data_IF_757204270241
#
_entry.id   IF_757204270241
#
_cell.length_a   1.000
_cell.length_b   1.000
_cell.length_c   1.000
_cell.angle_alpha   90.00
_cell.angle_beta   90.00
_cell.angle_gamma   90.00
#
_symmetry.space_group_name_H-M   'P 1'
#
loop_
_entity.id
_entity.type
_entity.pdbx_description
1 polymer ?
#
# COMPACT_ATOMS: atom_id res chain seq x y z
N UNK A 1 -27.57 86.71 39.50
CA UNK A 1 -26.54 86.00 39.05
C UNK A 1 -26.90 84.58 39.16
N UNK A 2 -26.91 83.86 37.64
CA UNK A 2 -27.01 82.54 37.23
C UNK A 2 -26.56 81.68 37.46
N UNK A 3 -26.18 80.58 38.56
CA UNK A 3 -25.21 79.57 39.03
C UNK A 3 -25.45 78.93 37.60
N UNK A 4 -24.37 78.58 37.04
CA UNK A 4 -23.88 77.72 36.07
C UNK A 4 -23.96 76.11 36.82
N UNK A 5 -24.88 75.53 36.12
CA UNK A 5 -24.46 73.58 36.56
C UNK A 5 -23.63 73.12 36.70
N UNK A 6 -23.25 72.14 37.21
CA UNK A 6 -21.71 71.53 37.41
C UNK A 6 -21.91 70.58 36.09
N UNK A 7 -20.94 70.89 35.23
CA UNK A 7 -20.33 69.94 34.09
C UNK A 7 -20.04 68.51 34.84
N UNK A 8 -20.85 67.19 34.28
CA UNK A 8 -21.26 66.23 35.04
C UNK A 8 -20.03 65.85 34.53
N UNK A 9 -19.56 64.87 35.68
CA UNK A 9 -18.43 63.89 35.79
C UNK A 9 -18.47 62.64 34.83
N UNK A 10 -19.36 62.50 34.34
CA UNK A 10 -19.81 61.09 33.66
C UNK A 10 -19.28 60.99 32.36
N UNK A 11 -18.42 62.29 31.95
CA UNK A 11 -17.86 61.77 30.38
C UNK A 11 -16.58 61.14 30.25
N UNK A 12 -15.70 61.57 31.68
CA UNK A 12 -14.31 60.57 32.13
C UNK A 12 -14.47 58.96 32.24
N UNK A 13 -15.56 58.86 33.03
CA UNK A 13 -15.70 57.48 33.20
C UNK A 13 -16.00 56.54 31.69
N UNK A 14 -16.85 57.28 30.87
CA UNK A 14 -17.48 56.34 29.56
C UNK A 14 -15.98 56.43 28.47
N UNK A 15 -15.42 57.35 28.73
CA UNK A 15 -13.96 57.38 28.04
C UNK A 15 -12.62 56.41 28.65
N UNK A 16 -12.69 56.61 29.85
CA UNK A 16 -11.65 55.53 30.22
C UNK A 16 -12.38 53.90 29.62
N UNK A 17 -13.17 53.42 30.19
CA UNK A 17 -13.88 52.66 29.83
C UNK A 17 -13.89 51.93 28.32
N UNK A 18 -14.24 53.11 27.70
CA UNK A 18 -14.06 52.83 26.11
C UNK A 18 -12.08 52.56 25.36
N UNK A 19 -11.37 52.86 25.99
CA UNK A 19 -9.68 53.23 26.16
C UNK A 19 -9.59 51.68 26.59
N UNK A 20 -9.96 51.05 27.60
CA UNK A 20 -9.97 49.92 28.38
C UNK A 20 -10.57 49.06 27.23
N UNK A 21 -11.22 48.99 26.94
CA UNK A 21 -12.15 48.04 25.93
C UNK A 21 -11.20 47.84 24.65
N UNK A 22 -11.04 48.96 24.21
CA UNK A 22 -10.31 49.28 22.82
C UNK A 22 -8.69 48.80 22.92
N UNK A 23 -7.98 48.60 24.22
CA UNK A 23 -6.84 48.50 24.81
C UNK A 23 -7.19 46.64 24.54
N UNK A 24 -7.88 46.25 25.15
CA UNK A 24 -8.38 44.40 25.11
C UNK A 24 -8.43 44.02 24.25
N UNK A 25 -9.23 44.69 23.08
CA UNK A 25 -9.54 43.94 21.90
C UNK A 25 -7.94 44.03 21.04
N UNK A 26 -7.38 45.47 21.22
CA UNK A 26 -6.42 45.15 20.27
C UNK A 26 -5.52 44.56 20.75
N UNK A 27 -5.59 43.66 21.84
CA UNK A 27 -4.18 42.88 22.58
C UNK A 27 -4.67 41.23 22.09
N UNK A 28 -6.06 40.99 22.13
CA UNK A 28 -6.59 40.14 21.44
C UNK A 28 -6.79 40.00 20.07
N UNK A 29 -6.69 40.70 19.09
CA UNK A 29 -6.32 40.77 17.78
C UNK A 29 -4.75 40.74 17.58
N UNK A 30 -4.17 41.50 18.25
CA UNK A 30 -2.48 41.01 18.03
C UNK A 30 -2.63 39.69 18.43
N UNK A 31 -2.53 38.70 19.62
CA UNK A 31 -2.89 37.62 19.84
C UNK A 31 -3.00 36.50 18.95
N UNK A 32 -4.14 36.76 18.69
CA UNK A 32 -4.97 36.10 17.25
C UNK A 32 -4.37 36.15 15.96
N UNK A 33 -3.70 37.25 15.28
CA UNK A 33 -2.86 37.57 14.68
C UNK A 33 -1.18 37.05 14.27
N UNK A 34 -0.55 36.90 15.80
CA UNK A 34 0.09 36.37 16.65
C UNK A 34 0.27 34.72 15.91
N UNK A 35 -0.78 33.90 16.50
CA UNK A 35 -1.84 32.71 16.68
C UNK A 35 -1.59 31.82 14.87
N UNK A 36 -2.60 32.91 14.03
CA UNK A 36 -2.70 33.02 12.48
C UNK A 36 -1.24 32.57 12.01
N UNK A 37 -0.55 33.47 12.57
CA UNK A 37 1.32 33.37 11.38
C UNK A 37 1.79 32.51 12.12
N UNK A 38 1.49 31.60 13.17
CA UNK A 38 2.94 30.64 13.28
C UNK A 38 1.62 29.37 13.24
N UNK A 39 0.52 29.40 12.56
CA UNK A 39 0.09 28.24 12.48
C UNK A 39 0.02 28.27 10.87
N UNK A 40 0.00 29.62 9.86
CA UNK A 40 1.01 29.62 8.56
C UNK A 40 1.71 28.68 8.42
N UNK A 41 2.73 29.41 9.51
CA UNK A 41 4.13 28.78 9.41
C UNK A 41 4.70 27.27 9.79
N UNK A 42 3.69 26.70 10.45
CA UNK A 42 3.73 25.70 10.79
C UNK A 42 3.00 24.77 9.19
N UNK A 43 2.07 24.95 8.85
CA UNK A 43 1.66 24.40 7.41
C UNK A 43 2.48 24.47 6.51
N UNK A 44 3.50 25.74 5.85
CA UNK A 44 3.95 25.95 5.44
C UNK A 44 5.69 24.97 4.96
N UNK A 45 5.67 24.40 6.91
CA UNK A 45 7.11 23.75 7.37
C UNK A 45 6.26 22.10 6.93
N UNK A 46 5.05 21.85 6.93
CA UNK A 46 4.71 20.62 7.22
C UNK A 46 4.29 20.49 5.00
N UNK A 47 4.00 21.18 4.87
CA UNK A 47 3.93 21.37 2.96
C UNK A 47 5.36 20.90 2.23
N UNK A 48 6.04 21.03 2.91
CA UNK A 48 7.65 21.68 2.61
C UNK A 48 8.24 20.05 3.08
N UNK A 49 8.42 19.34 4.26
CA UNK A 49 8.15 17.99 4.42
C UNK A 49 7.41 16.95 3.83
N UNK A 50 6.46 17.43 3.69
CA UNK A 50 5.08 16.48 2.73
C UNK A 50 5.84 16.06 1.79
N UNK A 51 5.80 17.70 0.66
CA UNK A 51 6.59 17.51 -1.13
C UNK A 51 8.04 16.71 -0.88
N UNK A 52 8.82 16.83 0.43
CA UNK A 52 9.97 16.18 -0.13
C UNK A 52 10.14 14.78 0.34
N UNK A 53 8.85 14.55 1.39
CA UNK A 53 9.04 12.46 1.61
C UNK A 53 8.11 11.97 0.57
N UNK A 54 7.13 12.49 -0.45
CA UNK A 54 6.27 12.17 -1.25
C UNK A 54 7.40 12.08 -2.39
N UNK A 55 8.40 12.45 -3.13
CA UNK A 55 8.96 12.98 -3.74
C UNK A 55 9.89 11.70 -3.85
N UNK A 56 10.63 11.64 -2.90
CA UNK A 56 11.86 10.90 -2.41
C UNK A 56 11.10 9.03 -2.17
N UNK A 57 9.60 8.91 -1.89
CA UNK A 57 9.22 7.69 -1.53
C UNK A 57 8.47 7.35 -3.06
N UNK A 58 7.91 8.04 -3.77
CA UNK A 58 7.61 8.06 -5.35
C UNK A 58 8.50 7.66 -6.47
N UNK A 59 9.96 8.14 -6.09
CA UNK A 59 11.13 7.73 -7.03
C UNK A 59 11.55 6.58 -6.26
N UNK A 60 11.41 6.09 -5.11
CA UNK A 60 11.87 4.65 -5.10
C UNK A 60 10.77 3.14 -5.22
N UNK A 61 9.03 3.78 -5.05
CA UNK A 61 8.08 3.30 -5.76
C UNK A 61 8.41 2.68 -7.01
N UNK A 62 8.71 4.19 -7.79
CA UNK A 62 9.02 3.94 -9.58
C UNK A 62 10.15 3.19 -9.97
N UNK A 63 11.68 2.86 -9.34
CA UNK A 63 12.27 2.23 -9.31
C UNK A 63 12.02 0.93 -9.66
N UNK A 64 11.51 0.57 -7.85
CA UNK A 64 11.04 -1.15 -7.39
C UNK A 64 10.00 -1.35 -8.34
N UNK A 65 9.49 -1.21 -8.66
CA UNK A 65 7.96 -1.29 -10.13
C UNK A 65 8.69 -1.59 -11.45
N UNK A 66 9.73 -0.67 -11.70
CA UNK A 66 10.60 -0.91 -13.06
C UNK A 66 10.83 -2.52 -12.71
N UNK A 67 11.58 -2.75 -11.68
CA UNK A 67 12.50 -3.80 -11.54
C UNK A 67 11.73 -4.91 -11.26
N UNK A 68 10.60 -4.81 -10.33
CA UNK A 68 9.19 -5.94 -10.25
C UNK A 68 8.57 -6.10 -11.73
N UNK A 69 7.87 -5.58 -12.50
CA UNK A 69 7.88 -5.79 -13.37
C UNK A 69 7.96 -6.25 -14.26
N UNK A 70 9.68 -5.97 -14.62
CA UNK A 70 10.69 -6.90 -15.74
C UNK A 70 10.93 -8.03 -15.37
N UNK A 71 10.67 -8.53 -14.23
CA UNK A 71 10.75 -9.82 -13.54
C UNK A 71 9.47 -10.38 -13.56
N UNK A 72 8.24 -9.91 -13.29
CA UNK A 72 7.24 -10.64 -13.84
C UNK A 72 6.59 -10.78 -14.90
N UNK A 73 6.87 -10.25 -15.86
CA UNK A 73 6.52 -10.35 -17.70
C UNK A 73 7.96 -10.83 -18.15
N UNK A 74 9.12 -10.91 -17.82
CA UNK A 74 10.22 -11.13 -18.51
C UNK A 74 11.20 -9.93 -19.15
N UNK A 75 10.44 -8.85 -18.81
CA UNK A 75 11.08 -7.80 -19.86
C UNK A 75 9.81 -6.61 -19.75
N UNK A 76 10.35 -5.44 -20.91
CA UNK A 76 9.31 -4.20 -21.09
C UNK A 76 9.65 -3.41 -19.72
N UNK A 77 8.46 -2.64 -19.42
CA UNK A 77 8.94 -1.33 -18.32
C UNK A 77 7.42 -0.81 -17.81
N UNK A 78 7.38 -0.48 -16.48
CA UNK A 78 6.66 0.75 -15.99
C UNK A 78 7.36 1.45 -15.38
N UNK A 79 6.22 2.58 -15.34
CA UNK A 79 6.44 3.46 -13.95
C UNK A 79 5.52 4.36 -13.48
N UNK A 80 5.48 5.24 -12.56
CA UNK A 80 4.54 6.04 -12.15
C UNK A 80 4.66 7.67 -13.21
N UNK A 81 3.89 8.01 -13.50
CA UNK A 81 3.34 9.25 -13.71
C UNK A 81 2.90 10.39 -13.11
N UNK A 82 3.08 11.30 -12.97
CA UNK A 82 2.41 12.46 -11.82
C UNK A 82 0.96 12.75 -12.65
N UNK A 83 -0.10 13.60 -12.52
CA UNK A 83 -1.18 13.63 -13.13
C UNK A 83 -1.00 15.43 -13.29
N UNK A 84 -0.45 15.75 -12.29
CA UNK A 84 0.06 17.32 -11.86
C UNK A 84 1.12 17.73 -12.13
N UNK A 85 1.24 18.82 -11.40
CA UNK A 85 2.80 19.01 -11.56
C UNK A 85 3.05 20.09 -9.88
N UNK A 86 1.54 20.23 -9.05
CA UNK A 86 1.68 20.18 -7.41
C UNK A 86 1.56 18.79 -6.49
N UNK A 87 2.40 18.61 -5.72
CA UNK A 87 3.33 17.40 -5.50
C UNK A 87 1.85 16.94 -4.19
N UNK A 88 1.10 18.08 -4.16
CA UNK A 88 0.12 18.01 -2.81
C UNK A 88 -1.29 17.47 -3.20
N UNK A 89 -1.66 17.59 -4.51
CA UNK A 89 -2.61 17.64 -5.00
C UNK A 89 -2.99 16.79 -5.94
N UNK A 90 -1.61 16.25 -6.72
CA UNK A 90 -1.41 15.33 -7.53
C UNK A 90 -2.05 13.79 -7.65
N UNK A 91 -2.47 13.43 -8.23
CA UNK A 91 -2.97 11.79 -8.98
C UNK A 91 -1.55 11.63 -9.49
N UNK A 92 -1.77 9.93 -9.13
CA UNK A 92 -0.86 8.96 -9.83
C UNK A 92 -1.23 8.19 -11.08
N UNK A 93 -0.68 7.95 -12.23
CA UNK A 93 -1.12 6.96 -12.54
C UNK A 93 0.29 6.06 -12.82
N UNK A 94 -0.57 4.77 -13.47
CA UNK A 94 0.85 3.98 -13.83
C UNK A 94 0.65 3.95 -15.40
N UNK A 95 1.75 3.77 -15.77
CA UNK A 95 2.16 3.37 -17.32
C UNK A 95 3.28 2.32 -17.33
N UNK A 96 2.71 1.49 -18.43
CA UNK A 96 3.36 -0.09 -18.03
C UNK A 96 3.40 0.06 -19.39
N UNK A 97 4.70 -0.95 -20.58
CA UNK A 97 4.39 -1.19 -21.44
C UNK A 97 5.60 -2.54 -21.71
N UNK A 98 4.47 -3.74 -21.80
CA UNK A 98 4.50 -5.08 -21.61
C UNK A 98 5.59 -5.82 -22.67
N UNK A 99 6.16 -6.57 -22.45
CA UNK A 99 7.05 -6.92 -23.94
C UNK A 99 6.21 -6.84 -25.18
N UNK A 100 7.00 -6.79 -25.90
CA UNK A 100 6.69 -6.82 -27.63
C UNK A 100 5.03 -5.37 -27.86
N UNK A 101 5.09 -4.77 -26.95
CA UNK A 101 3.29 -3.46 -26.54
C UNK A 101 4.24 -2.28 -26.47
N UNK A 102 3.32 -1.36 -26.94
CA UNK A 102 3.29 -0.13 -27.09
C UNK A 102 3.22 0.50 -25.39
N UNK A 103 3.85 1.77 -24.77
CA UNK A 103 3.49 1.81 -23.19
C UNK A 103 1.57 2.65 -23.31
N UNK A 104 0.96 2.15 -22.30
CA UNK A 104 -0.54 2.38 -21.92
C UNK A 104 -0.33 2.49 -20.54
N UNK A 105 -1.53 3.32 -20.24
CA UNK A 105 -1.74 3.23 -19.00
C UNK A 105 -2.73 2.27 -18.76
N UNK A 106 -2.67 1.45 -16.97
CA UNK A 106 -3.32 0.57 -16.76
C UNK A 106 -4.53 0.14 -17.04
N UNK A 107 -5.52 0.69 -16.99
CA UNK A 107 -6.35 1.25 -17.92
C UNK A 107 -6.97 0.29 -19.21
N UNK A 108 -5.78 0.62 -19.89
CA UNK A 108 -6.00 0.17 -21.29
C UNK A 108 -5.36 -1.81 -21.80
N UNK A 109 -4.30 -2.09 -20.28
CA UNK A 109 -3.96 -3.15 -20.29
C UNK A 109 -5.10 -4.69 -20.16
N UNK A 110 -5.09 -5.98 -20.97
CA UNK A 110 -5.63 -6.68 -21.00
C UNK A 110 -5.72 -7.04 -19.17
N UNK A 111 -6.61 -7.82 -18.59
CA UNK A 111 -7.21 -8.04 -17.30
C UNK A 111 -5.70 -8.89 -16.50
N UNK A 112 -4.82 -9.90 -17.21
CA UNK A 112 -3.78 -10.30 -16.90
C UNK A 112 -3.13 -9.46 -16.68
N UNK A 113 -2.59 -8.45 -18.04
CA UNK A 113 -1.42 -7.46 -17.59
C UNK A 113 -1.57 -6.76 -16.48
N UNK A 114 -2.79 -6.54 -16.40
CA UNK A 114 -3.55 -5.51 -15.41
C UNK A 114 -3.01 -5.90 -13.91
N UNK A 115 -3.81 -7.40 -13.34
CA UNK A 115 -3.19 -8.53 -12.29
C UNK A 115 -1.74 -8.09 -12.07
N UNK A 116 -0.64 -8.30 -13.42
CA UNK A 116 0.68 -8.70 -13.16
C UNK A 116 1.28 -7.12 -12.66
N UNK A 117 0.82 -6.00 -13.06
CA UNK A 117 1.24 -4.73 -12.67
C UNK A 117 1.20 -4.08 -11.75
N UNK A 118 -0.81 -4.64 -10.99
CA UNK A 118 -0.69 -4.34 -9.69
C UNK A 118 -0.02 -5.29 -8.65
N UNK A 119 0.16 -6.46 -8.71
CA UNK A 119 1.18 -6.96 -8.17
C UNK A 119 2.26 -6.87 -7.73
N UNK A 120 3.20 -6.29 -9.25
CA UNK A 120 4.34 -5.48 -9.05
C UNK A 120 4.26 -4.02 -8.50
N UNK A 121 3.45 -3.04 -8.73
CA UNK A 121 3.03 -1.97 -7.39
C UNK A 121 3.33 -2.46 -6.24
N UNK A 122 2.07 -3.43 -5.54
CA UNK A 122 2.06 -3.69 -4.26
C UNK A 122 3.52 -4.35 -3.60
N UNK A 123 4.09 -5.39 -4.30
CA UNK A 123 5.58 -5.70 -4.16
C UNK A 123 6.50 -4.36 -4.06
N UNK A 124 5.75 -3.50 -5.10
CA UNK A 124 7.14 -2.43 -4.99
C UNK A 124 7.09 -1.15 -3.42
N UNK A 125 6.13 -1.37 -2.94
CA UNK A 125 5.73 -0.46 -1.96
C UNK A 125 5.98 -1.31 -0.80
N UNK A 126 5.69 -2.67 -0.60
CA UNK A 126 6.25 -3.59 0.60
C UNK A 126 7.74 -3.57 0.47
N UNK A 127 8.50 -3.55 -0.82
CA UNK A 127 10.14 -3.57 -0.61
C UNK A 127 10.93 -2.56 0.26
N UNK A 128 9.70 -1.29 0.58
CA UNK A 128 9.88 0.05 0.82
C UNK A 128 9.55 0.25 2.42
N UNK A 129 8.16 -0.52 2.48
CA UNK A 129 7.55 -0.69 4.07
C UNK A 129 7.14 -2.18 4.24
N UNK A 130 7.77 -2.87 4.38
CA UNK A 130 7.76 -4.68 4.67
C UNK A 130 6.53 -4.69 5.27
N UNK A 131 5.26 -5.35 5.36
CA UNK A 131 4.17 -5.97 6.21
C UNK A 131 4.89 -7.20 6.98
N UNK A 132 4.71 -7.51 7.57
CA UNK A 132 4.56 -8.84 8.71
C UNK A 132 4.16 -10.35 8.27
N UNK A 133 2.89 -9.60 7.33
CA UNK A 133 2.68 -10.62 6.14
C UNK A 133 1.58 -10.35 5.17
N UNK A 134 1.58 -11.26 4.30
CA UNK A 134 0.93 -10.56 3.08
C UNK A 134 -0.07 -11.61 2.19
N UNK A 135 -1.52 -11.43 2.72
CA UNK A 135 -2.87 -12.24 2.32
C UNK A 135 -3.09 -11.72 0.86
N UNK A 136 -2.84 -12.98 -0.24
CA UNK A 136 -3.12 -12.83 -1.84
C UNK A 136 -4.01 -13.91 -1.87
N UNK A 137 -5.57 -13.34 -2.60
CA UNK A 137 -6.29 -13.90 -2.90
C UNK A 137 -6.39 -14.24 -4.16
N UNK A 138 -6.23 -15.60 -4.91
CA UNK A 138 -6.37 -15.79 -6.36
C UNK A 138 -5.63 -15.07 -7.26
N UNK A 139 -4.98 -13.93 -6.73
CA UNK A 139 -4.00 -13.13 -7.53
C UNK A 139 -2.74 -13.73 -8.80
N UNK A 140 -2.88 -14.80 -8.69
CA UNK A 140 -2.32 -15.83 -9.76
C UNK A 140 -3.20 -16.18 -11.13
N UNK A 141 -4.70 -16.20 -10.67
CA UNK A 141 -6.01 -16.69 -11.41
C UNK A 141 -5.52 -16.36 -12.76
N UNK A 142 -5.42 -14.93 -13.27
CA UNK A 142 -5.23 -14.04 -13.99
C UNK A 142 -4.19 -14.13 -15.43
N UNK A 143 -2.58 -14.67 -14.22
CA UNK A 143 -1.78 -14.52 -14.90
C UNK A 143 -1.90 -16.02 -15.65
N UNK A 144 -0.74 -16.21 -16.93
CA UNK A 144 0.13 -17.22 -17.87
C UNK A 144 0.78 -17.88 -17.06
N UNK A 145 1.01 -19.06 -17.25
CA UNK A 145 1.90 -19.71 -16.65
C UNK A 145 3.86 -19.93 -16.60
N UNK A 146 3.30 -18.73 -17.78
CA UNK A 146 5.21 -18.35 -17.96
C UNK A 146 5.10 -17.06 -16.82
N UNK A 147 4.27 -16.45 -16.92
CA UNK A 147 3.98 -15.05 -15.99
C UNK A 147 3.94 -15.64 -14.07
N UNK A 148 3.46 -16.69 -14.49
CA UNK A 148 3.11 -17.42 -12.83
C UNK A 148 4.56 -17.64 -12.20
N UNK A 149 4.87 -18.86 -12.81
CA UNK A 149 6.65 -18.94 -12.66
C UNK A 149 7.33 -17.80 -12.03
N UNK A 150 7.47 -16.55 -13.17
CA UNK A 150 7.97 -15.42 -12.78
C UNK A 150 7.89 -15.05 -11.36
N UNK A 151 6.48 -14.53 -11.37
CA UNK A 151 5.60 -14.63 -9.76
C UNK A 151 5.99 -15.28 -8.97
N UNK A 152 5.76 -16.74 -9.02
CA UNK A 152 6.23 -17.38 -7.86
C UNK A 152 7.64 -17.17 -7.29
N UNK A 153 9.03 -16.94 -8.34
CA UNK A 153 9.98 -16.62 -8.07
C UNK A 153 9.94 -15.31 -6.92
N UNK A 154 9.40 -14.35 -7.69
CA UNK A 154 9.99 -13.16 -7.16
C UNK A 154 9.00 -13.33 -5.40
N UNK A 155 7.62 -13.99 -5.62
CA UNK A 155 7.39 -14.18 -4.28
C UNK A 155 8.52 -15.00 -3.12
N UNK A 156 9.31 -15.95 -3.77
CA UNK A 156 9.96 -17.07 -3.09
C UNK A 156 11.21 -16.10 -2.50
N UNK A 157 11.93 -14.79 -4.17
CA UNK A 157 12.96 -14.24 -2.59
C UNK A 157 12.27 -12.91 -1.90
N UNK A 158 10.77 -12.81 -2.01
CA UNK A 158 10.15 -11.61 -1.10
C UNK A 158 10.20 -12.83 0.48
N UNK A 159 9.91 -13.73 0.26
CA UNK A 159 9.48 -14.45 1.55
C UNK A 159 10.64 -14.46 2.79
N UNK A 160 11.81 -14.41 2.42
CA UNK A 160 12.96 -13.95 3.73
C UNK A 160 12.51 -13.17 4.55
N UNK A 161 11.67 -11.98 4.22
CA UNK A 161 11.48 -10.96 4.97
C UNK A 161 9.59 -10.86 4.98
N UNK A 162 8.87 -11.37 4.48
CA UNK A 162 7.68 -11.08 4.28
C UNK A 162 6.56 -12.50 4.77
N UNK A 163 6.05 -13.02 5.85
CA UNK A 163 5.10 -14.22 5.46
C UNK A 163 3.90 -14.20 4.22
N UNK A 164 4.23 -15.01 3.66
CA UNK A 164 2.90 -15.03 2.17
C UNK A 164 2.25 -16.25 2.74
N UNK A 165 0.66 -15.94 2.94
CA UNK A 165 -0.34 -17.04 2.46
C UNK A 165 -1.18 -16.55 1.35
N UNK A 166 -1.44 -17.88 0.74
CA UNK A 166 -2.03 -17.57 -0.58
C UNK A 166 -3.33 -18.73 -0.96
N UNK A 167 -4.61 -17.85 -0.79
CA UNK A 167 -5.41 -18.71 -1.77
C UNK A 167 -5.65 -18.70 -3.12
N UNK A 168 -5.64 -20.03 -3.61
CA UNK A 168 -5.06 -20.74 -4.97
C UNK A 168 -5.46 -21.61 -4.97
N UNK A 169 -5.89 -21.92 -6.67
CA UNK A 169 -6.24 -23.09 -7.05
C UNK A 169 -5.26 -23.74 -8.29
N UNK A 170 -4.32 -22.59 -8.50
CA UNK A 170 -3.01 -23.33 -9.34
C UNK A 170 -1.75 -23.82 -8.73
N UNK A 171 -1.42 -24.85 -9.46
CA UNK A 171 -0.61 -25.80 -9.51
C UNK A 171 1.19 -25.31 -8.92
N UNK A 172 1.11 -24.47 -9.47
CA UNK A 172 2.76 -23.44 -9.29
C UNK A 172 2.63 -22.94 -8.48
N UNK A 173 1.27 -22.31 -8.07
CA UNK A 173 1.57 -21.25 -6.81
C UNK A 173 1.63 -22.54 -5.26
N UNK A 174 0.82 -23.62 -5.10
CA UNK A 174 1.06 -24.21 -4.72
C UNK A 174 2.07 -25.39 -4.54
N UNK A 175 2.90 -25.67 -5.31
CA UNK A 175 4.49 -26.24 -5.29
C UNK A 175 5.03 -24.84 -4.37
N UNK A 176 4.88 -23.91 -4.66
CA UNK A 176 5.45 -22.88 -3.65
C UNK A 176 5.62 -23.17 -2.39
N UNK A 177 4.82 -23.25 -1.63
CA UNK A 177 4.21 -23.18 -0.30
C UNK A 177 4.79 -24.49 0.65
N UNK A 178 5.41 -23.82 1.60
CA UNK A 178 5.85 -24.78 2.77
C UNK A 178 4.64 -25.66 3.38
N UNK A 179 3.61 -24.91 3.21
CA UNK A 179 2.40 -25.69 4.05
C UNK A 179 1.33 -25.51 3.19
N UNK A 180 0.57 -26.47 2.44
CA UNK A 180 -0.48 -26.45 2.38
C UNK A 180 -1.71 -26.98 3.12
N UNK A 181 -2.70 -26.05 3.36
CA UNK A 181 -4.24 -25.81 3.83
C UNK A 181 -5.33 -26.48 2.80
N UNK A 182 -5.71 -27.84 2.85
CA UNK A 182 -7.23 -27.52 2.51
C UNK A 182 -8.59 -27.67 3.01
N UNK A 183 -9.29 -27.08 2.41
CA UNK A 183 -10.96 -26.97 3.22
C UNK A 183 -11.78 -28.28 2.21
N UNK A 184 -11.96 -29.09 3.01
CA UNK A 184 -12.76 -30.59 2.59
C UNK A 184 -14.22 -30.16 3.88
N UNK A 185 -15.39 -30.73 2.82
CA UNK A 185 -16.51 -30.67 3.04
C UNK A 185 -17.05 -32.47 3.16
N UNK A 186 -16.82 -33.17 4.20
CA UNK A 186 -17.06 -34.49 4.46
C UNK A 186 -18.70 -34.76 4.24
N UNK A 187 -19.36 -33.47 5.19
CA UNK A 187 -20.84 -33.91 5.49
C UNK A 187 -21.14 -32.27 5.54
N UNK A 188 -22.13 -32.45 4.68
CA UNK A 188 -22.71 -31.23 4.07
C UNK A 188 -23.20 -30.19 4.96
N UNK A 189 -22.61 -28.88 4.70
CA UNK A 189 -22.51 -28.08 5.42
C UNK A 189 -21.35 -27.77 6.59
N UNK A 190 -20.42 -28.47 6.53
CA UNK A 190 -19.32 -29.08 7.56
C UNK A 190 -18.35 -28.51 7.56
N UNK A 191 -17.47 -27.74 6.97
CA UNK A 191 -15.89 -27.58 6.25
C UNK A 191 -15.12 -27.90 7.77
N UNK A 192 -14.35 -29.15 7.43
CA UNK A 192 -12.93 -28.92 7.82
C UNK A 192 -11.76 -28.93 7.28
N UNK A 193 -10.90 -28.30 8.05
CA UNK A 193 -9.39 -27.73 7.99
C UNK A 193 -8.41 -29.05 7.72
N UNK A 194 -7.47 -29.24 6.54
CA UNK A 194 -6.86 -30.31 6.48
C UNK A 194 -5.38 -29.99 6.22
N UNK A 195 -4.20 -29.62 6.43
CA UNK A 195 -3.23 -29.13 6.84
C UNK A 195 -2.20 -30.09 6.64
N UNK A 196 -1.15 -29.89 5.24
CA UNK A 196 0.00 -31.04 5.46
C UNK A 196 1.30 -30.15 4.91
N UNK A 197 2.20 -30.59 5.63
CA UNK A 197 3.89 -30.23 5.29
C UNK A 197 4.02 -30.91 3.84
N UNK A 198 4.11 -29.95 2.97
CA UNK A 198 4.56 -30.36 1.73
C UNK A 198 6.14 -31.31 1.54
N UNK A 199 7.15 -30.90 1.94
CA UNK A 199 8.27 -31.50 2.69
C UNK A 199 7.70 -32.76 3.55
N UNK A 200 6.80 -32.77 3.88
CA UNK A 200 6.62 -34.09 4.83
C UNK A 200 5.59 -35.14 3.80
N UNK A 201 4.94 -34.76 3.01
CA UNK A 201 4.35 -35.05 1.79
C UNK A 201 5.22 -36.25 1.16
N UNK A 202 6.37 -35.05 0.63
CA UNK A 202 7.26 -35.84 -0.37
C UNK A 202 7.93 -36.67 -0.21
N UNK A 203 8.17 -36.61 1.15
CA UNK A 203 9.23 -37.90 1.56
C UNK A 203 8.57 -39.21 2.04
N UNK A 204 7.02 -38.82 2.43
CA UNK A 204 6.29 -39.58 2.69
C UNK A 204 5.62 -40.64 1.22
N UNK A 205 5.33 -40.14 0.20
CA UNK A 205 5.37 -40.26 -1.00
C UNK A 205 6.81 -41.22 -1.67
N UNK A 206 8.12 -40.20 -1.28
CA UNK A 206 9.21 -41.38 -1.82
C UNK A 206 9.21 -42.74 -1.13
N UNK A 207 9.17 -42.84 -0.36
CA UNK A 207 9.06 -44.04 1.20
C UNK A 207 8.33 -44.68 0.38
N UNK A 208 6.92 -44.78 -0.31
CA UNK A 208 5.71 -45.94 -0.82
C UNK A 208 6.25 -46.58 -1.62
N UNK A 209 7.22 -45.64 -2.37
CA UNK A 209 7.49 -46.34 -3.99
C UNK A 209 8.75 -46.90 -4.03
N UNK A 210 9.24 -47.42 -3.07
CA UNK A 210 10.51 -47.90 -2.68
C UNK A 210 10.36 -49.75 -1.54
N UNK A 211 8.67 -49.79 -1.53
CA UNK A 211 9.06 -51.20 -1.00
C UNK A 211 8.06 -51.89 -2.23
N UNK A 212 9.03 -53.22 -2.76
CA UNK A 212 8.74 -54.08 -3.38
C UNK A 212 7.48 -54.85 -3.32
N UNK A 213 6.00 -54.74 -4.13
CA UNK A 213 5.57 -56.05 -3.69
C UNK A 213 5.77 -57.72 -3.81
N UNK A 214 6.48 -57.95 -2.79
CA UNK A 214 6.40 -59.73 -3.11
C UNK A 214 5.16 -60.20 -2.82
N UNK A 215 5.07 -59.84 -3.89
CA UNK A 215 3.56 -61.34 -4.43
C UNK A 215 4.07 -62.79 -4.51
N UNK A 216 4.00 -62.97 -3.34
CA UNK A 216 3.27 -64.60 -3.04
C UNK A 216 2.71 -65.17 -3.70
N UNK A 217 2.44 -66.12 -5.16
CA UNK A 217 1.68 -66.73 -5.34
C UNK A 217 1.50 -67.97 -4.65
N UNK A 218 0.13 -68.57 -3.81
CA UNK A 218 0.41 -70.05 -3.79
C UNK A 218 -0.10 -70.67 -4.97
N UNK A 219 0.78 -71.78 -4.51
CA UNK A 219 -0.24 -72.69 -5.76
C UNK A 219 -1.32 -73.60 -4.92
#
# INVERSE_FOLDING_TARGET
MIRRPPRSTLSSSSAASDVYKRQYLDNQYNDLSKSVQTLESAITKIDQETKSKFKDIFDQINNNLNSFFTKIFGGGKAYLELTDNDLLNTGVSIMARPPGKLVKNINLLSGGEKAGVGIAFVFSIFKINPAPFCLLDEVDAPLDDANNNRFCKVVKEMSDSVQFIFITHNKLTMELADVLSGVTMREAGVSKLVSVNVNEAVTLTANKTSSPDSVSNPN
#
